data_IF_788257796391
#
_entry.id   IF_788257796391
#
_cell.length_a   1.000
_cell.length_b   1.000
_cell.length_c   1.000
_cell.angle_alpha   90.00
_cell.angle_beta   90.00
_cell.angle_gamma   90.00
#
_symmetry.space_group_name_H-M   'P 1'
#
loop_
_entity.id
_entity.type
_entity.pdbx_description
1 polymer ?
#
# COMPACT_ATOMS: atom_id res chain seq x y z
N UNK A 1 10.43 14.48 6.95
CA UNK A 1 10.67 13.02 6.48
C UNK A 1 9.48 13.56 5.26
N UNK A 2 10.43 12.88 4.15
CA UNK A 2 9.25 14.02 2.28
C UNK A 2 8.74 12.57 2.40
N UNK A 3 7.70 12.20 2.26
CA UNK A 3 7.27 11.05 1.21
C UNK A 3 6.69 11.15 -0.20
N UNK A 4 7.78 10.60 -1.13
CA UNK A 4 6.78 10.54 -2.43
C UNK A 4 5.93 9.78 -2.64
N UNK A 5 4.81 10.32 -3.53
CA UNK A 5 3.62 9.69 -3.78
C UNK A 5 3.60 8.91 -5.20
N UNK A 6 3.85 7.95 -5.38
CA UNK A 6 3.80 7.19 -6.70
C UNK A 6 2.57 7.37 -7.50
N UNK A 7 2.33 8.23 -8.44
CA UNK A 7 1.39 8.65 -9.63
C UNK A 7 2.10 8.33 -10.89
N UNK A 8 2.08 7.22 -10.96
CA UNK A 8 2.50 7.08 -12.66
C UNK A 8 1.41 6.55 -13.37
N UNK A 9 0.92 6.47 -14.45
CA UNK A 9 0.02 5.36 -14.97
C UNK A 9 0.62 4.19 -15.82
N UNK A 10 0.26 3.09 -15.70
CA UNK A 10 0.47 2.08 -16.15
C UNK A 10 0.79 1.82 -18.08
N UNK A 11 2.13 2.16 -18.29
CA UNK A 11 2.40 2.01 -19.67
C UNK A 11 3.94 1.16 -19.73
N UNK A 12 3.98 -0.33 -20.44
CA UNK A 12 4.90 -1.18 -20.15
C UNK A 12 6.50 -0.88 -20.75
N UNK A 13 6.18 0.32 -20.93
CA UNK A 13 7.93 1.13 -21.53
C UNK A 13 8.34 2.37 -20.37
N UNK A 14 7.76 2.30 -19.20
CA UNK A 14 7.74 3.40 -18.17
C UNK A 14 8.19 2.25 -16.87
N UNK A 15 8.47 1.43 -16.82
CA UNK A 15 8.57 0.18 -15.63
C UNK A 15 9.54 0.09 -15.33
N UNK A 16 10.88 0.50 -16.49
CA UNK A 16 12.40 0.41 -15.95
C UNK A 16 12.53 2.34 -15.63
N UNK A 17 12.02 2.93 -15.72
CA UNK A 17 11.77 4.35 -15.07
C UNK A 17 11.34 4.43 -13.80
N UNK A 18 9.99 3.69 -13.43
CA UNK A 18 9.45 3.13 -12.12
C UNK A 18 10.14 3.08 -11.06
N UNK A 19 11.33 1.88 -11.58
CA UNK A 19 12.47 1.12 -11.05
C UNK A 19 13.54 2.54 -10.06
N UNK A 20 13.65 3.19 -11.46
CA UNK A 20 14.77 4.18 -11.43
C UNK A 20 13.81 4.84 -10.18
N UNK A 21 12.96 5.86 -10.13
CA UNK A 21 12.23 6.40 -9.07
C UNK A 21 12.52 5.79 -8.03
N UNK A 22 12.16 4.43 -7.51
CA UNK A 22 12.29 3.76 -6.04
C UNK A 22 13.73 3.98 -5.69
N UNK A 23 14.51 3.47 -7.06
CA UNK A 23 15.92 3.36 -6.13
C UNK A 23 16.69 4.33 -5.77
N UNK A 24 15.86 5.77 -6.47
CA UNK A 24 16.12 7.14 -6.48
C UNK A 24 16.00 7.58 -4.68
N UNK A 25 14.36 7.48 -4.66
CA UNK A 25 13.84 7.77 -3.45
C UNK A 25 14.44 6.87 -2.01
N UNK A 26 14.82 5.51 -2.44
CA UNK A 26 15.64 4.99 -1.41
C UNK A 26 17.31 5.48 -0.59
N UNK A 27 17.43 5.70 -2.31
CA UNK A 27 19.35 6.53 -2.08
C UNK A 27 19.10 7.95 -1.23
N UNK A 28 17.89 8.46 -1.75
CA UNK A 28 17.65 9.81 -1.13
C UNK A 28 16.60 9.63 0.60
N UNK A 29 16.79 8.83 0.81
CA UNK A 29 16.54 8.69 2.04
C UNK A 29 14.33 8.96 2.35
N UNK A 30 13.93 8.71 0.88
CA UNK A 30 12.38 9.54 0.96
C UNK A 30 11.55 7.81 1.17
N UNK A 31 10.33 8.17 1.85
CA UNK A 31 9.78 7.15 1.91
C UNK A 31 8.85 6.51 0.71
N UNK A 32 8.73 5.74 0.13
CA UNK A 32 7.88 5.03 -1.09
C UNK A 32 6.60 4.93 -0.17
N UNK A 33 5.60 5.58 -1.24
CA UNK A 33 3.99 5.44 -0.79
C UNK A 33 3.27 4.54 -1.88
N UNK A 34 2.71 3.35 -1.88
CA UNK A 34 2.11 2.63 -2.49
C UNK A 34 0.79 2.85 -2.72
N UNK A 35 -0.11 3.81 -1.66
CA UNK A 35 -1.22 4.14 -1.87
C UNK A 35 -1.81 4.92 -3.08
N UNK A 36 -3.03 4.51 -3.89
CA UNK A 36 -3.21 5.24 -5.59
C UNK A 36 -2.66 4.19 -6.63
N UNK A 37 -1.60 3.56 -6.30
CA UNK A 37 -1.17 2.82 -7.76
C UNK A 37 -1.50 1.58 -7.86
N UNK A 38 -1.40 1.49 -9.02
CA UNK A 38 -2.16 -0.32 -9.69
C UNK A 38 -1.84 -0.99 -8.93
N UNK A 39 -2.38 -2.43 -8.69
CA UNK A 39 -1.45 -3.80 -8.39
C UNK A 39 0.01 -4.19 -9.25
N UNK A 40 0.11 -4.46 -10.25
CA UNK A 40 1.29 -4.15 -11.27
C UNK A 40 2.60 -3.55 -10.47
N UNK A 41 2.62 -1.96 -10.11
CA UNK A 41 3.15 -0.95 -9.86
C UNK A 41 3.18 -1.32 -8.53
N UNK A 42 2.21 -1.56 -7.66
CA UNK A 42 2.48 -1.93 -5.94
C UNK A 42 3.59 -3.41 -6.23
N UNK A 43 3.80 -4.05 -7.14
CA UNK A 43 4.47 -5.48 -7.31
C UNK A 43 5.40 -5.09 -7.29
N UNK A 44 5.39 -4.35 -8.81
CA UNK A 44 6.99 -3.62 -9.47
C UNK A 44 7.77 -2.91 -8.23
N UNK A 45 7.43 -2.01 -7.47
CA UNK A 45 8.09 -1.21 -6.07
C UNK A 45 8.34 -1.86 -5.20
N UNK A 46 7.71 -3.41 -4.34
CA UNK A 46 7.90 -4.11 -3.41
C UNK A 46 9.03 -4.85 -4.21
N UNK A 47 9.59 -5.43 -5.23
CA UNK A 47 10.94 -6.09 -6.48
C UNK A 47 12.08 -5.56 -6.09
N UNK A 48 11.27 -4.01 -6.09
CA UNK A 48 12.66 -3.13 -6.46
C UNK A 48 13.73 -2.04 -5.57
N UNK A 49 12.44 -2.30 -4.30
CA UNK A 49 12.91 -1.07 -2.79
C UNK A 49 13.77 -2.14 -1.90
N UNK A 50 14.64 -1.14 -1.70
CA UNK A 50 15.86 -1.49 -0.68
C UNK A 50 15.42 -1.19 1.06
N UNK A 51 14.37 -0.37 0.56
CA UNK A 51 13.95 0.00 2.34
C UNK A 51 12.52 -0.52 2.69
N UNK A 52 11.75 -0.18 3.57
CA UNK A 52 10.26 -0.49 3.82
C UNK A 52 9.65 0.68 3.24
N UNK A 53 8.75 -0.15 2.76
CA UNK A 53 7.26 0.86 2.15
C UNK A 53 6.49 1.32 2.48
N UNK A 54 5.81 2.11 2.35
CA UNK A 54 4.10 2.44 2.98
C UNK A 54 3.27 2.57 2.07
N UNK A 55 2.23 1.97 2.91
CA UNK A 55 0.80 2.23 2.45
C UNK A 55 0.19 3.24 3.26
N UNK A 56 -0.19 4.38 2.56
CA UNK A 56 -0.26 6.23 3.70
C UNK A 56 -1.72 5.97 4.15
N UNK A 57 -2.36 5.20 3.70
CA UNK A 57 -4.10 5.40 3.50
C UNK A 57 -4.80 4.37 2.54
N UNK A 58 -4.65 2.97 2.68
CA UNK A 58 -5.65 1.75 2.26
C UNK A 58 -5.54 0.77 2.89
N UNK A 59 -6.96 -0.13 2.82
CA UNK A 59 -7.76 -1.21 3.29
C UNK A 59 -7.13 -2.47 2.69
N UNK A 60 -7.70 -3.40 3.43
CA UNK A 60 -7.92 -4.85 2.61
C UNK A 60 -8.59 -5.18 1.39
N UNK A 61 -8.40 -5.93 0.47
CA UNK A 61 -9.04 -5.95 -0.81
C UNK A 61 -10.32 -6.92 -0.77
N UNK A 62 -9.71 -8.05 0.26
CA UNK A 62 -10.62 -9.57 1.06
C UNK A 62 -11.89 -8.89 1.74
N UNK A 63 -11.69 -7.57 2.45
CA UNK A 63 -12.51 -7.41 3.68
C UNK A 63 -13.71 -6.50 2.70
N UNK A 64 -13.30 -5.28 1.85
CA UNK A 64 -13.93 -4.98 1.19
C UNK A 64 -13.51 -4.93 -0.76
N UNK A 65 -13.77 -5.15 -1.74
CA UNK A 65 -13.47 -5.15 -2.94
C UNK A 65 -13.26 -3.81 -3.63
N UNK A 66 -12.99 -2.99 -3.14
CA UNK A 66 -12.67 -1.55 -3.63
C UNK A 66 -11.68 -1.49 -4.80
N UNK A 67 -11.70 -1.13 -6.05
CA UNK A 67 -10.69 -1.02 -6.82
C UNK A 67 -8.87 -0.78 -6.58
N UNK A 68 -9.47 0.32 -5.28
CA UNK A 68 -8.48 1.07 -4.39
C UNK A 68 -7.53 0.08 -3.14
N UNK A 69 -8.39 -0.66 -2.82
CA UNK A 69 -7.77 -1.48 -1.81
C UNK A 69 -6.65 -2.87 -2.01
N UNK A 70 -6.02 -3.30 -1.52
CA UNK A 70 -4.46 -4.02 -1.33
C UNK A 70 -4.98 -5.41 -1.30
N UNK A 71 -4.67 -6.29 -2.74
CA UNK A 71 -4.34 -7.12 -1.98
C UNK A 71 -4.12 -8.12 -1.49
N UNK A 72 -4.16 -9.40 -0.87
CA UNK A 72 -3.89 -10.26 0.14
C UNK A 72 -2.09 -10.32 -0.45
N UNK A 73 -1.77 -10.38 -1.56
CA UNK A 73 -0.49 -11.13 -2.43
C UNK A 73 0.51 -9.85 -1.94
N UNK A 74 -0.22 -8.49 -2.16
CA UNK A 74 0.63 -7.79 -1.74
C UNK A 74 0.78 -7.13 -0.37
N UNK A 75 -0.09 -7.38 0.22
CA UNK A 75 0.18 -7.43 1.71
C UNK A 75 0.91 -8.38 2.68
N UNK A 76 0.63 -9.64 2.16
CA UNK A 76 1.85 -10.76 2.06
C UNK A 76 3.48 -10.17 1.83
N UNK A 77 3.45 -9.33 0.79
CA UNK A 77 4.60 -9.07 0.37
C UNK A 77 5.09 -8.37 1.23
N UNK A 78 4.35 -6.85 1.46
CA UNK A 78 4.76 -5.80 2.32
C UNK A 78 5.15 -6.58 3.75
N UNK A 79 4.62 -7.74 4.11
CA UNK A 79 5.08 -8.00 5.72
C UNK A 79 6.55 -8.39 5.51
N UNK A 80 6.47 -9.54 4.11
CA UNK A 80 8.32 -9.78 4.32
C UNK A 80 9.24 -8.57 3.99
N UNK A 81 8.64 -7.47 3.48
CA UNK A 81 9.49 -5.96 2.95
C UNK A 81 9.57 -5.61 4.73
N UNK A 82 8.91 -5.71 5.66
CA UNK A 82 8.86 -4.68 6.66
C UNK A 82 8.35 -3.63 6.54
N UNK A 83 7.50 -3.36 5.81
CA UNK A 83 6.55 -1.90 5.27
C UNK A 83 5.56 -1.99 6.36
N UNK A 84 5.03 -0.75 6.03
CA UNK A 84 3.69 -0.10 7.28
C UNK A 84 3.02 0.15 6.06
N UNK A 85 1.32 -0.76 6.55
CA UNK A 85 0.38 0.21 6.34
C UNK A 85 -0.99 1.14 7.28
N UNK A 86 -1.28 1.75 6.68
CA UNK A 86 -2.22 2.68 7.83
C UNK A 86 -3.54 2.72 7.17
N UNK A 87 -4.17 1.95 7.34
CA UNK A 87 -5.48 1.67 7.68
C UNK A 87 -6.56 3.48 7.15
N UNK A 88 -7.28 3.40 6.20
CA UNK A 88 -8.14 5.03 6.24
C UNK A 88 -9.41 4.74 7.06
N UNK A 89 -10.08 5.68 7.38
CA UNK A 89 -11.13 5.77 8.03
C UNK A 89 -12.51 6.42 6.98
N UNK A 90 -12.07 6.56 5.38
CA UNK A 90 -12.75 6.22 4.11
C UNK A 90 -13.90 5.20 3.98
N UNK A 91 -15.33 5.53 4.31
CA UNK A 91 -16.13 4.42 4.40
C UNK A 91 -16.33 3.32 3.39
N UNK A 92 -16.11 4.03 2.11
CA UNK A 92 -16.18 2.71 1.07
C UNK A 92 -14.94 2.11 1.15
N UNK A 93 -14.07 1.94 1.30
CA UNK A 93 -13.22 1.26 1.87
C UNK A 93 -12.67 0.27 2.39
N UNK A 94 -13.66 0.55 3.41
CA UNK A 94 -13.86 -0.26 5.16
C UNK A 94 -15.09 -1.32 4.66
N UNK A 95 -16.04 -0.51 4.36
CA UNK A 95 -17.71 -1.39 3.67
C UNK A 95 -18.11 -2.20 2.52
N UNK A 96 -17.16 -0.97 1.67
CA UNK A 96 -17.68 -1.09 0.40
C UNK A 96 -19.22 -0.69 0.15
N UNK A 97 -19.51 -0.03 1.25
CA UNK A 97 -20.92 1.36 1.33
C UNK A 97 -21.19 2.54 1.85
N UNK A 98 -22.12 2.86 1.84
CA UNK A 98 -22.09 4.33 2.47
C UNK A 98 -21.98 4.22 4.16
N UNK A 99 -21.95 3.34 4.83
CA UNK A 99 -21.94 3.80 6.15
C UNK A 99 -20.55 2.81 6.92
N UNK A 100 -19.70 3.12 7.44
CA UNK A 100 -18.96 2.24 8.53
C UNK A 100 -19.30 2.31 10.12
N UNK A 101 -18.59 1.45 11.11
CA UNK A 101 -18.68 1.63 12.15
C UNK A 101 -17.16 1.45 12.63
N UNK A 102 -16.51 2.06 14.21
CA UNK A 102 -15.24 1.40 14.73
C UNK A 102 -15.18 0.08 14.45
N UNK A 103 -16.13 0.01 14.67
CA UNK A 103 -15.62 -1.83 15.16
C UNK A 103 -15.57 -2.44 13.69
N UNK A 104 -15.67 -2.03 11.93
CA UNK A 104 -15.43 -2.34 10.96
C UNK A 104 -14.02 -1.79 10.61
N UNK A 105 -13.41 -0.60 11.15
CA UNK A 105 -11.75 0.04 11.08
C UNK A 105 -11.48 -0.97 12.29
N UNK A 106 -11.97 -1.70 12.93
CA UNK A 106 -10.78 -2.65 14.30
C UNK A 106 -10.73 -3.69 13.46
N UNK A 107 -11.85 -4.14 12.48
CA UNK A 107 -11.74 -5.43 11.67
C UNK A 107 -10.64 -5.21 10.30
N UNK A 108 -10.36 -4.31 9.96
CA UNK A 108 -9.08 -3.84 8.79
C UNK A 108 -8.11 -4.10 9.58
N UNK A 109 -7.99 -3.23 10.88
CA UNK A 109 -6.51 -3.71 11.18
C UNK A 109 -6.33 -4.97 12.20
N UNK A 110 -6.99 -5.77 12.27
CA UNK A 110 -6.78 -7.17 13.13
C UNK A 110 -6.87 -7.93 11.74
N UNK A 111 -7.24 -7.74 10.45
CA UNK A 111 -6.78 -8.55 9.61
C UNK A 111 -5.59 -9.03 9.00
N UNK A 112 -5.50 -10.49 8.97
CA UNK A 112 -3.99 -11.19 8.44
C UNK A 112 -2.50 -10.90 9.26
N UNK A 113 -3.13 -9.88 10.62
CA UNK A 113 -1.84 -9.47 11.10
C UNK A 113 -0.90 -8.73 10.54
N UNK A 114 -1.00 -8.01 9.24
CA UNK A 114 -0.47 -7.82 8.60
C UNK A 114 -0.16 -6.20 9.09
N UNK A 115 -1.13 -5.45 9.56
CA UNK A 115 -1.22 -4.31 10.40
C UNK A 115 -0.37 -4.32 11.74
N UNK A 116 0.04 -5.49 12.07
CA UNK A 116 0.34 -5.70 13.62
C UNK A 116 1.87 -4.31 13.30
N UNK A 117 1.52 -3.31 14.13
CA UNK A 117 2.23 -2.47 14.35
C UNK A 117 3.11 -3.21 15.75
N UNK A 118 4.38 -3.93 15.69
CA UNK A 118 4.74 -4.57 16.26
C UNK A 118 5.17 -3.22 17.35
N UNK A 119 4.49 -3.56 18.91
CA UNK A 119 5.19 -3.08 20.01
C UNK A 119 6.21 -3.84 20.58
#
# INVERSE_FOLDING_TARGET
MLIAHLQVPSYSHLVTGQQAVVRELNRLGMLVDLSHVSTQTMNAALQTTKAPVIFSHSAARTLCNASRNVPDDVLQNLAKNGGVAMVPFYTYFITCNSTATIQDVIGECNYNNVWNIRQ
#
